data_IF_195484817742
#
_entry.id   IF_195484817742
#
_cell.length_a   1.000
_cell.length_b   1.000
_cell.length_c   1.000
_cell.angle_alpha   90.00
_cell.angle_beta   90.00
_cell.angle_gamma   90.00
#
_symmetry.space_group_name_H-M   'P 1'
#
loop_
_entity.id
_entity.type
_entity.pdbx_description
1 polymer ?
#
# COMPACT_ATOMS: atom_id res chain seq x y z
N UNK A 1 -20.41 -32.91 -55.78
CA UNK A 1 -21.08 -32.21 -54.46
C UNK A 1 -20.63 -30.97 -53.66
N UNK A 2 -21.70 -30.09 -53.84
CA UNK A 2 -21.58 -28.77 -54.19
C UNK A 2 -22.21 -28.22 -52.50
N UNK A 3 -21.98 -27.70 -51.87
CA UNK A 3 -22.63 -26.54 -50.43
C UNK A 3 -22.40 -25.82 -50.58
N UNK A 4 -23.50 -24.96 -50.68
CA UNK A 4 -24.21 -23.53 -51.13
C UNK A 4 -24.05 -22.88 -49.76
N UNK A 5 -23.02 -21.74 -49.46
CA UNK A 5 -22.53 -20.92 -48.74
C UNK A 5 -23.87 -19.61 -48.39
N UNK A 6 -24.82 -19.91 -47.27
CA UNK A 6 -25.94 -18.86 -47.31
C UNK A 6 -24.90 -17.63 -47.31
N UNK A 7 -25.72 -16.54 -47.91
CA UNK A 7 -25.53 -15.20 -47.81
C UNK A 7 -26.51 -14.63 -46.99
N UNK A 8 -26.13 -13.95 -45.67
CA UNK A 8 -26.84 -13.22 -44.46
C UNK A 8 -27.28 -11.92 -45.79
N UNK A 9 -28.69 -11.37 -45.56
CA UNK A 9 -29.08 -9.77 -45.78
C UNK A 9 -28.84 -8.96 -45.25
N UNK A 10 -28.09 -7.69 -45.85
CA UNK A 10 -28.04 -6.55 -45.09
C UNK A 10 -29.18 -5.98 -44.94
N UNK A 11 -29.44 -5.34 -43.32
CA UNK A 11 -30.33 -4.57 -42.77
C UNK A 11 -30.02 -2.68 -43.25
N UNK A 12 -30.58 -2.78 -43.97
CA UNK A 12 -30.91 -1.02 -44.59
C UNK A 12 -31.65 -0.12 -42.80
N UNK A 13 -31.35 0.31 -41.91
CA UNK A 13 -31.82 0.89 -41.15
C UNK A 13 -32.54 1.70 -41.50
N UNK A 14 -33.91 2.35 -42.27
CA UNK A 14 -34.69 3.33 -41.92
C UNK A 14 -34.92 4.43 -41.64
N UNK A 15 -34.32 5.90 -41.55
CA UNK A 15 -34.57 6.63 -41.14
C UNK A 15 -35.96 7.23 -41.83
N UNK A 16 -36.93 7.14 -40.51
CA UNK A 16 -38.32 7.14 -40.59
C UNK A 16 -38.27 8.22 -39.78
N UNK A 17 -38.56 10.12 -40.18
CA UNK A 17 -38.72 11.04 -39.57
C UNK A 17 -40.14 10.98 -38.63
N UNK A 18 -39.84 11.95 -37.53
CA UNK A 18 -41.14 13.17 -37.07
C UNK A 18 -42.18 12.53 -36.99
N UNK A 19 -42.38 12.13 -35.45
CA UNK A 19 -43.31 13.19 -35.01
C UNK A 19 -43.50 13.09 -33.59
N UNK A 20 -43.57 13.76 -32.56
CA UNK A 20 -43.96 14.31 -31.09
C UNK A 20 -44.19 13.48 -29.96
N UNK A 21 -43.32 14.01 -28.86
CA UNK A 21 -43.34 13.97 -28.04
C UNK A 21 -44.63 13.53 -27.09
N UNK A 22 -44.28 12.67 -26.17
CA UNK A 22 -44.96 12.31 -24.30
C UNK A 22 -44.25 11.44 -24.16
N UNK A 23 -43.86 11.51 -22.87
CA UNK A 23 -43.51 10.22 -21.68
C UNK A 23 -41.55 10.03 -21.80
N UNK A 24 -41.02 10.66 -21.38
CA UNK A 24 -40.02 10.39 -20.06
C UNK A 24 -39.19 11.33 -19.78
N UNK A 25 -40.45 12.61 -19.23
CA UNK A 25 -39.98 13.77 -17.78
C UNK A 25 -40.13 12.94 -16.35
N UNK A 26 -39.52 12.24 -15.85
CA UNK A 26 -40.01 12.03 -14.16
C UNK A 26 -39.13 10.60 -14.08
N UNK A 27 -37.70 10.54 -13.91
CA UNK A 27 -36.61 9.43 -13.28
C UNK A 27 -35.59 10.78 -12.72
N UNK A 28 -35.53 11.97 -12.77
CA UNK A 28 -34.45 12.68 -12.12
C UNK A 28 -34.96 13.06 -10.83
N UNK A 29 -35.23 12.52 -9.58
CA UNK A 29 -35.24 13.13 -8.29
C UNK A 29 -35.11 12.43 -7.26
N UNK A 30 -33.93 11.61 -7.30
CA UNK A 30 -32.49 11.30 -6.20
C UNK A 30 -31.32 12.02 -6.74
N UNK A 31 -30.70 12.62 -6.84
CA UNK A 31 -29.60 12.69 -6.45
C UNK A 31 -28.72 12.74 -5.17
N UNK A 32 -28.32 11.34 -5.06
CA UNK A 32 -27.55 11.18 -3.45
C UNK A 32 -26.35 11.22 -4.40
N UNK A 33 -24.89 12.31 -3.83
CA UNK A 33 -24.03 12.53 -4.00
C UNK A 33 -23.28 11.48 -3.54
N UNK A 34 -23.14 10.34 -4.86
CA UNK A 34 -22.33 9.44 -4.91
C UNK A 34 -20.45 10.14 -4.24
N UNK A 35 -20.41 10.46 -3.30
CA UNK A 35 -18.66 11.16 -3.23
C UNK A 35 -17.54 10.39 -3.52
N UNK A 36 -17.36 10.54 -5.17
CA UNK A 36 -16.56 10.42 -5.61
C UNK A 36 -15.58 10.63 -4.93
N UNK A 37 -14.46 8.83 -4.38
CA UNK A 37 -13.05 9.19 -3.92
C UNK A 37 -12.17 10.17 -4.48
N UNK A 38 -11.77 10.79 -4.13
CA UNK A 38 -10.86 11.71 -4.66
C UNK A 38 -9.69 10.75 -5.22
N UNK A 39 -9.74 10.12 -6.48
CA UNK A 39 -8.64 10.22 -7.47
C UNK A 39 -8.04 11.21 -7.22
N UNK A 40 -6.84 10.43 -6.45
CA UNK A 40 -5.64 11.44 -6.05
C UNK A 40 -4.43 10.87 -7.63
N UNK A 41 -5.01 10.83 -8.57
CA UNK A 41 -3.76 10.48 -9.68
C UNK A 41 -2.64 11.87 -9.57
N UNK A 42 -2.28 11.99 -8.65
CA UNK A 42 -1.09 12.57 -8.28
C UNK A 42 -0.01 11.87 -9.19
N UNK A 43 0.39 12.34 -10.40
CA UNK A 43 1.78 12.06 -11.55
C UNK A 43 2.70 12.08 -10.84
N UNK A 44 2.60 10.88 -9.85
CA UNK A 44 4.63 10.50 -9.31
C UNK A 44 5.68 10.83 -9.59
N UNK A 45 6.04 11.91 -9.76
CA UNK A 45 7.49 12.12 -10.98
C UNK A 45 8.02 10.85 -10.17
N UNK A 46 8.81 10.47 -11.06
CA UNK A 46 10.27 10.03 -10.69
C UNK A 46 10.88 9.82 -9.98
N UNK A 47 11.06 10.98 -9.71
CA UNK A 47 12.07 11.83 -8.46
C UNK A 47 11.52 11.26 -6.95
N UNK A 48 9.99 11.33 -7.43
CA UNK A 48 9.42 11.26 -5.94
C UNK A 48 9.34 9.68 -5.25
N UNK A 49 8.90 8.30 -6.99
CA UNK A 49 8.70 7.46 -6.56
C UNK A 49 10.81 6.94 -5.53
N UNK A 50 12.00 7.30 -6.73
CA UNK A 50 12.92 6.84 -5.96
C UNK A 50 13.19 7.60 -4.72
N UNK A 51 12.75 8.63 -3.74
CA UNK A 51 13.02 8.80 -2.88
C UNK A 51 12.10 7.94 -1.80
N UNK A 52 10.35 7.50 -2.38
CA UNK A 52 10.06 6.76 -1.14
C UNK A 52 10.36 5.18 -1.05
N UNK A 53 10.96 4.75 -2.46
CA UNK A 53 11.61 3.18 -2.37
C UNK A 53 13.37 3.38 -1.47
N UNK A 54 14.19 5.16 -1.78
CA UNK A 54 14.89 4.83 -0.39
C UNK A 54 14.20 5.36 1.20
N UNK A 55 13.48 5.85 1.34
CA UNK A 55 12.95 5.87 2.55
C UNK A 55 12.70 4.49 3.24
N UNK A 56 11.67 3.52 2.10
CA UNK A 56 11.78 2.24 2.23
C UNK A 56 13.02 1.54 2.54
N UNK A 57 13.70 1.26 1.77
CA UNK A 57 14.66 1.01 2.26
C UNK A 57 15.32 1.53 3.92
N UNK A 58 15.20 2.79 3.90
CA UNK A 58 16.36 3.10 5.46
C UNK A 58 15.33 2.49 6.29
N UNK A 59 14.03 2.18 6.13
CA UNK A 59 13.17 1.66 7.56
C UNK A 59 13.62 0.70 7.40
N UNK A 60 13.84 -0.45 6.13
CA UNK A 60 14.17 -1.66 6.48
C UNK A 60 15.54 -1.95 6.70
N UNK A 61 16.76 -1.16 6.36
CA UNK A 61 17.88 -1.50 7.50
C UNK A 61 17.79 -1.18 9.07
N UNK A 62 16.92 -0.29 9.28
CA UNK A 62 16.57 0.06 10.88
C UNK A 62 16.36 -1.08 11.45
N UNK A 63 15.02 -1.88 10.71
CA UNK A 63 14.62 -3.46 11.30
C UNK A 63 14.99 -3.95 11.41
N UNK A 64 16.01 -4.20 10.70
CA UNK A 64 17.08 -5.24 10.21
C UNK A 64 17.90 -5.26 11.75
N UNK A 65 18.66 -3.95 11.49
CA UNK A 65 19.40 -3.54 12.73
C UNK A 65 18.97 -3.73 14.14
N UNK A 66 17.66 -3.05 14.23
CA UNK A 66 16.92 -3.23 15.89
C UNK A 66 16.42 -4.70 15.86
N UNK A 67 16.49 -5.81 15.18
CA UNK A 67 16.00 -7.43 15.25
C UNK A 67 14.25 -6.96 14.95
N UNK A 68 13.93 -6.09 14.50
CA UNK A 68 12.35 -6.12 14.37
C UNK A 68 11.90 -7.13 12.75
N UNK A 69 13.06 -6.93 11.91
CA UNK A 69 12.95 -7.15 10.66
C UNK A 69 14.26 -8.42 11.02
N UNK A 70 13.52 -10.10 10.00
CA UNK A 70 14.24 -10.76 10.37
C UNK A 70 15.33 -10.99 9.04
N UNK A 71 15.93 -11.34 8.22
CA UNK A 71 16.81 -11.54 7.42
C UNK A 71 16.03 -12.06 6.17
N UNK A 72 15.91 -13.37 6.63
CA UNK A 72 14.58 -14.57 5.55
C UNK A 72 13.44 -14.44 6.07
N UNK A 73 12.76 -13.18 7.10
CA UNK A 73 10.88 -13.54 7.24
C UNK A 73 11.06 -11.82 7.37
N UNK A 74 9.30 -11.98 6.83
CA UNK A 74 8.93 -10.42 6.73
C UNK A 74 7.92 -10.80 8.04
N UNK A 75 7.46 -12.42 8.38
CA UNK A 75 6.24 -11.91 9.20
C UNK A 75 6.18 -11.25 10.20
N UNK A 76 7.48 -11.76 11.24
CA UNK A 76 7.78 -10.21 12.49
C UNK A 76 7.38 -9.12 12.16
N UNK A 77 8.28 -8.71 11.15
CA UNK A 77 8.16 -7.34 10.18
C UNK A 77 6.51 -6.74 9.81
N UNK A 78 5.79 -7.51 9.42
CA UNK A 78 4.44 -6.94 9.04
C UNK A 78 3.43 -6.93 10.33
N UNK A 79 3.87 -8.35 10.79
CA UNK A 79 2.99 -8.57 12.36
C UNK A 79 3.37 -7.08 13.02
N UNK A 80 4.47 -6.29 13.43
CA UNK A 80 4.99 -5.41 14.27
C UNK A 80 4.37 -3.92 13.28
N UNK A 81 4.47 -4.17 11.87
CA UNK A 81 3.79 -2.53 11.54
C UNK A 81 2.57 -2.98 11.57
N UNK A 82 1.68 -3.61 11.44
CA UNK A 82 0.50 -3.95 11.80
C UNK A 82 0.09 -3.26 13.20
N UNK A 83 0.67 -3.89 14.17
CA UNK A 83 0.28 -3.80 15.63
C UNK A 83 1.15 -2.80 16.45
N UNK A 84 1.92 -1.77 15.81
CA UNK A 84 3.18 -0.55 16.51
C UNK A 84 3.63 0.23 15.59
N UNK A 85 3.48 0.18 13.89
CA UNK A 85 3.51 1.40 12.88
C UNK A 85 2.46 2.45 13.87
N UNK A 86 2.96 3.98 13.51
CA UNK A 86 1.87 4.77 13.39
C UNK A 86 0.64 5.18 12.66
N UNK A 87 0.56 4.43 11.55
CA UNK A 87 -0.75 4.55 10.86
C UNK A 87 -1.16 2.64 10.87
N UNK A 88 -0.55 1.57 11.47
CA UNK A 88 -0.87 0.67 11.05
C UNK A 88 -1.29 -0.22 10.36
N UNK A 89 -0.47 -0.24 9.20
CA UNK A 89 -0.86 -0.53 7.66
C UNK A 89 0.67 -1.24 7.57
N UNK A 90 0.73 -2.21 6.22
CA UNK A 90 1.69 -2.32 6.10
C UNK A 90 2.97 -1.30 4.97
N UNK A 91 3.89 -1.91 4.91
CA UNK A 91 4.93 -1.09 3.88
C UNK A 91 4.17 -0.27 2.79
N UNK A 92 4.28 -1.09 1.75
CA UNK A 92 3.65 -1.45 0.78
C UNK A 92 2.61 -0.02 0.26
N UNK A 93 2.05 -0.25 1.69
CA UNK A 93 0.63 0.88 0.98
C UNK A 93 0.66 1.97 1.89
N UNK A 94 2.07 2.70 2.23
CA UNK A 94 1.97 3.98 2.75
C UNK A 94 2.77 5.30 1.69
N UNK A 95 2.07 6.17 2.10
CA UNK A 95 1.96 7.52 1.22
C UNK A 95 3.52 8.21 1.54
N UNK A 96 3.94 9.61 0.53
CA UNK A 96 5.16 9.78 0.64
C UNK A 96 5.02 10.46 2.15
N UNK A 97 4.00 11.20 2.73
CA UNK A 97 3.85 12.27 3.88
C UNK A 97 4.10 11.21 4.75
N UNK A 98 2.99 10.04 5.20
CA UNK A 98 3.23 8.76 6.03
C UNK A 98 4.52 8.34 6.20
N UNK A 99 5.29 7.85 4.81
CA UNK A 99 6.63 7.52 5.21
C UNK A 99 7.48 8.30 5.78
N UNK A 100 7.32 9.76 6.05
CA UNK A 100 8.42 10.55 6.46
C UNK A 100 8.26 10.10 8.25
N UNK A 101 6.94 9.68 8.69
CA UNK A 101 6.55 10.13 10.18
C UNK A 101 6.77 8.24 10.56
N UNK A 102 6.24 7.52 9.90
CA UNK A 102 6.82 6.07 9.83
C UNK A 102 8.56 6.11 10.07
N UNK A 103 9.44 6.88 8.99
CA UNK A 103 10.75 7.24 9.33
C UNK A 103 11.22 7.85 10.88
N UNK A 104 11.13 8.60 10.87
CA UNK A 104 10.83 9.21 12.37
C UNK A 104 10.71 8.35 13.71
N UNK A 105 10.06 7.53 13.47
CA UNK A 105 9.52 6.40 14.18
C UNK A 105 10.17 4.79 14.31
N UNK A 106 11.16 4.97 13.59
CA UNK A 106 12.47 3.96 13.30
C UNK A 106 13.45 4.29 13.55
N UNK A 107 13.88 5.70 13.55
CA UNK A 107 15.18 7.00 13.99
C UNK A 107 14.62 6.14 15.76
N UNK A 108 13.79 6.75 16.22
CA UNK A 108 13.59 6.88 17.75
C UNK A 108 13.65 5.39 18.07
N UNK A 109 13.52 4.55 17.36
CA UNK A 109 13.22 3.04 17.77
C UNK A 109 14.75 2.32 17.80
N UNK A 110 15.77 3.18 16.89
CA UNK A 110 16.93 2.69 16.42
C UNK A 110 17.43 3.20 18.08
N UNK A 111 17.80 4.81 18.21
CA UNK A 111 18.59 5.28 19.15
C UNK A 111 17.82 4.60 20.94
N UNK A 112 16.66 3.96 20.50
CA UNK A 112 16.40 3.03 21.82
C UNK A 112 16.98 1.95 21.97
N UNK A 113 16.81 1.38 20.89
CA UNK A 113 17.24 0.10 20.89
C UNK A 113 19.19 0.12 20.86
N UNK A 114 19.84 1.32 20.29
CA UNK A 114 20.94 1.40 20.70
C UNK A 114 21.63 1.78 22.35
N UNK A 115 20.56 2.32 23.19
CA UNK A 115 20.82 2.97 24.86
C UNK A 115 20.22 1.80 25.57
N UNK A 116 19.46 0.72 25.20
CA UNK A 116 19.51 -0.79 25.65
C UNK A 116 20.66 -1.51 25.03
N UNK A 117 21.09 -1.57 24.28
CA UNK A 117 22.47 -2.40 23.67
C UNK A 117 23.79 -2.18 24.38
N UNK A 118 23.96 -1.13 25.46
CA UNK A 118 24.87 -0.43 25.98
C UNK A 118 24.77 -1.54 27.51
N UNK A 119 23.32 -1.76 28.16
CA UNK A 119 23.25 -2.18 28.80
C UNK A 119 23.65 -3.88 28.61
N UNK A 120 24.67 -4.00 29.84
CA UNK A 120 24.59 -5.60 29.64
C UNK A 120 23.81 -6.36 30.25
N UNK A 121 23.30 -7.56 29.48
CA UNK A 121 22.46 -8.75 29.87
C UNK A 121 21.07 -8.73 29.45
N UNK A 122 20.65 -6.97 28.80
CA UNK A 122 19.50 -7.12 28.09
C UNK A 122 19.62 -7.83 26.43
N UNK A 123 18.08 -7.74 25.93
CA UNK A 123 17.87 -8.75 24.98
C UNK A 123 18.24 -7.60 23.67
N UNK A 124 18.98 -6.01 23.66
CA UNK A 124 19.31 -6.04 22.76
C UNK A 124 21.11 -5.64 22.89
N UNK A 125 21.48 -6.13 23.92
CA UNK A 125 22.78 -5.97 23.70
C UNK A 125 22.82 -7.50 24.01
N UNK A 126 22.58 -8.84 24.14
CA UNK A 126 22.75 -10.40 23.15
C UNK A 126 22.21 -9.90 22.13
N UNK A 127 21.31 -9.50 21.77
CA UNK A 127 21.46 -9.13 19.69
C UNK A 127 22.61 -8.59 19.19
N UNK A 128 23.11 -7.43 19.73
CA UNK A 128 24.26 -6.79 19.19
C UNK A 128 25.31 -6.83 19.51
N UNK A 129 25.56 -8.31 20.63
CA UNK A 129 27.17 -8.74 20.58
C UNK A 129 26.85 -10.29 20.30
N UNK A 130 26.20 -10.60 19.95
CA UNK A 130 25.97 -12.29 19.43
C UNK A 130 26.16 -13.20 19.96
N UNK A 131 25.92 -13.02 21.50
CA UNK A 131 26.00 -13.56 22.98
C UNK A 131 24.92 -14.48 23.13
N UNK A 132 24.45 -15.36 23.13
CA UNK A 132 23.25 -16.15 23.52
C UNK A 132 22.93 -15.83 24.73
N UNK A 133 21.41 -15.62 25.12
CA UNK A 133 20.74 -14.52 26.36
C UNK A 133 20.69 -16.47 27.17
N UNK A 134 21.19 -16.14 28.68
CA UNK A 134 21.46 -17.83 29.38
C UNK A 134 19.74 -17.98 29.22
N UNK A 135 19.20 -18.78 28.96
CA UNK A 135 18.07 -19.34 29.16
C UNK A 135 17.60 -19.79 30.42
N UNK A 136 17.21 -19.29 31.47
CA UNK A 136 16.23 -19.53 32.76
C UNK A 136 15.40 -20.83 32.34
N UNK A 137 15.38 -22.07 32.18
CA UNK A 137 14.82 -22.95 32.06
C UNK A 137 14.31 -23.37 33.24
#
# INVERSE_FOLDING_TARGET
>A
MGTPKKRQPRTFNTFSDSDSAVNNYQNNKKREVEASKPVSSQSISAEMELTMKRKRSNILTIATRTGIKEADSWTKFNSWMLASSVHHKALNAYDYNELDELDKQFRQLEINYEHSAQKVGNKAWHHATGIPQSSQN
#
